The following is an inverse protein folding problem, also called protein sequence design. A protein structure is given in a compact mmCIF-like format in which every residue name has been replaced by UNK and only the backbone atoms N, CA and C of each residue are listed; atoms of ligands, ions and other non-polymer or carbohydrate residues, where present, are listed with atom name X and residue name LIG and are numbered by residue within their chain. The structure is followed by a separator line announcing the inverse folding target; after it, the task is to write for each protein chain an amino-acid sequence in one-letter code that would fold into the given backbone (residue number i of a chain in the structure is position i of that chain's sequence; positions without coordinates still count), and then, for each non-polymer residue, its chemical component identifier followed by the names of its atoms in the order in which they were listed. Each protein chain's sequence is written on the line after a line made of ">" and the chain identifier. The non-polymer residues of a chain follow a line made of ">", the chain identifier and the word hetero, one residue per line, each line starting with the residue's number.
data_IF_430208193641
#
_entry.id   IF_430208193641
#
_cell.length_a   1.000
_cell.length_b   1.000
_cell.length_c   1.000
_cell.angle_alpha   90.00
_cell.angle_beta   90.00
_cell.angle_gamma   90.00
#
_symmetry.space_group_name_H-M   'P 1'
#
loop_
_entity.id
_entity.type
_entity.pdbx_description
1 polymer ?
#
# COMPACT_ATOMS: atom_id res chain seq x y z
N UNK A 1 -12.78 3.25 7.44
CA UNK A 1 -12.28 2.87 6.36
C UNK A 1 -10.38 1.89 6.86
N UNK A 2 -10.43 0.84 6.49
CA UNK A 2 -9.17 0.51 7.04
C UNK A 2 -8.12 0.31 5.88
N UNK A 3 -6.68 1.19 6.19
CA UNK A 3 -5.43 0.56 5.09
C UNK A 3 -4.67 -0.06 5.49
N UNK A 4 -4.25 -1.26 4.90
CA UNK A 4 -3.04 -1.72 5.40
C UNK A 4 -2.02 -1.53 4.63
N UNK A 5 -0.68 -1.37 5.31
CA UNK A 5 0.52 -0.77 4.29
C UNK A 5 0.87 0.50 4.85
N UNK A 6 0.12 1.55 5.89
CA UNK A 6 -0.25 2.89 5.98
C UNK A 6 0.96 3.43 5.76
N UNK A 7 2.15 2.69 6.17
CA UNK A 7 3.82 3.13 6.95
C UNK A 7 4.30 3.43 5.30
N UNK A 8 3.86 2.77 3.89
CA UNK A 8 4.09 2.94 2.74
C UNK A 8 4.22 4.15 2.10
N UNK A 9 4.92 4.36 0.75
CA UNK A 9 4.55 5.59 0.14
C UNK A 9 3.53 6.07 0.05
N UNK A 10 2.70 5.32 -0.88
CA UNK A 10 1.21 5.09 -0.71
C UNK A 10 0.19 5.20 0.20
N UNK A 11 0.47 4.74 1.47
CA UNK A 11 -0.10 4.38 2.54
C UNK A 11 -0.09 5.98 3.25
N UNK A 12 1.47 6.29 3.04
CA UNK A 12 1.43 7.97 3.31
C UNK A 12 0.98 8.95 2.58
N UNK A 13 0.59 8.82 1.90
CA UNK A 13 -0.26 9.55 1.00
C UNK A 13 -1.72 9.53 1.27
N UNK A 14 -2.47 8.64 1.55
CA UNK A 14 -3.44 8.21 1.96
C UNK A 14 -4.06 9.01 2.89
N UNK A 15 -3.16 8.39 4.07
CA UNK A 15 -3.35 8.84 5.35
C UNK A 15 -3.52 10.90 5.17
N UNK A 16 -2.36 11.46 4.30
CA UNK A 16 -2.66 12.85 4.02
C UNK A 16 -3.50 13.21 3.62
N UNK A 17 -4.13 12.35 2.66
CA UNK A 17 -5.53 13.11 1.60
C UNK A 17 -6.67 12.56 2.53
N UNK A 18 -6.44 11.72 3.44
CA UNK A 18 -7.71 11.60 4.99
C UNK A 18 -7.91 12.89 6.17
N UNK A 19 -6.45 13.02 6.19
CA UNK A 19 -6.19 14.78 6.92
C UNK A 19 -6.33 15.82 6.22
N UNK A 20 -6.13 15.84 5.16
CA UNK A 20 -6.47 17.35 4.21
C UNK A 20 -8.17 17.39 4.07
N UNK A 21 -8.79 15.75 3.88
CA UNK A 21 -10.49 15.85 3.22
C UNK A 21 -11.48 16.04 5.00
N UNK A 22 -10.47 15.84 6.28
CA UNK A 22 -11.01 15.81 7.20
C UNK A 22 -10.88 17.69 7.27
N UNK A 23 -9.93 18.41 7.40
CA UNK A 23 -9.40 19.78 7.72
C UNK A 23 -10.34 20.56 6.67
N UNK A 24 -10.10 20.26 5.61
CA UNK A 24 -10.81 21.37 4.50
C UNK A 24 -12.29 20.80 4.06
N UNK A 25 -12.73 20.16 4.29
CA UNK A 25 -13.86 19.52 3.60
C UNK A 25 -15.11 19.03 4.90
N UNK A 26 -14.61 18.86 6.21
CA UNK A 26 -15.19 18.61 7.10
C UNK A 26 -15.63 17.16 7.17
N UNK A 27 -15.43 16.55 6.03
CA UNK A 27 -15.07 14.83 6.16
C UNK A 27 -15.70 14.05 7.03
N UNK A 28 -16.50 13.02 7.44
CA UNK A 28 -17.11 12.43 8.99
C UNK A 28 -16.34 10.65 8.42
N UNK A 29 -15.96 10.14 9.60
CA UNK A 29 -15.41 8.76 9.78
C UNK A 29 -14.56 8.43 10.59
N UNK A 30 -14.22 7.35 10.33
CA UNK A 30 -13.04 6.77 10.83
C UNK A 30 -11.66 6.07 9.89
N UNK A 31 -10.60 6.57 10.20
CA UNK A 31 -9.56 5.82 9.52
C UNK A 31 -8.61 4.90 10.52
N UNK A 32 -8.38 3.28 10.39
CA UNK A 32 -7.20 2.90 10.78
C UNK A 32 -6.42 2.95 9.94
N UNK A 33 -5.21 2.69 10.42
CA UNK A 33 -3.61 2.38 9.73
C UNK A 33 -3.38 1.32 10.22
N UNK A 34 -2.96 0.20 9.64
CA UNK A 34 -1.90 -0.58 10.17
C UNK A 34 -1.03 -0.34 9.32
N UNK A 35 0.19 -0.39 10.12
CA UNK A 35 1.74 -0.48 9.91
C UNK A 35 2.25 -1.94 11.14
N UNK A 36 3.47 -2.12 10.56
CA UNK A 36 4.43 -2.86 11.30
C UNK A 36 5.49 -1.85 12.25
N UNK A 37 5.32 -0.88 11.77
CA UNK A 37 6.34 0.53 11.97
C UNK A 37 5.92 1.66 12.39
N UNK A 38 5.94 2.01 14.22
CA UNK A 38 5.74 2.81 14.40
C UNK A 38 6.70 4.59 14.01
N UNK A 39 7.67 3.50 13.92
CA UNK A 39 8.98 4.79 13.46
C UNK A 39 8.73 5.57 12.34
N UNK A 40 8.05 4.60 11.28
CA UNK A 40 7.31 5.34 10.14
C UNK A 40 6.61 6.48 9.70
N UNK A 41 6.07 7.06 11.23
CA UNK A 41 5.48 8.68 11.28
C UNK A 41 6.09 9.81 12.54
N UNK A 42 6.24 10.74 11.29
CA UNK A 42 6.92 11.63 11.91
C UNK A 42 6.16 12.35 13.33
N UNK A 43 6.65 12.77 14.39
CA UNK A 43 5.30 13.22 15.56
C UNK A 43 3.98 13.88 15.03
N UNK A 44 4.35 14.99 13.95
CA UNK A 44 3.74 15.93 13.63
C UNK A 44 1.99 15.62 12.64
N UNK A 45 2.79 14.62 11.51
CA UNK A 45 1.53 13.39 11.11
C UNK A 45 0.91 12.51 12.48
N UNK A 46 1.41 12.50 13.14
CA UNK A 46 0.93 11.31 13.80
C UNK A 46 -0.30 12.13 14.75
N UNK A 47 0.19 13.13 15.41
CA UNK A 47 -0.96 14.60 15.80
C UNK A 47 -2.14 14.65 15.32
N UNK A 48 -1.55 14.70 14.06
CA UNK A 48 -2.64 15.65 12.86
C UNK A 48 -3.55 14.28 12.36
N UNK A 49 -3.15 13.12 12.50
CA UNK A 49 -3.46 11.88 12.10
C UNK A 49 -4.54 11.78 13.24
N UNK A 50 -4.44 12.13 14.76
CA UNK A 50 -4.87 11.79 15.91
C UNK A 50 -6.85 12.61 15.95
N UNK A 51 -6.27 14.19 15.58
CA UNK A 51 -6.83 15.19 15.31
C UNK A 51 -8.36 14.64 14.25
N UNK A 52 -7.72 14.07 13.54
CA UNK A 52 -8.21 13.74 11.49
C UNK A 52 -9.03 12.67 11.85
N UNK A 53 -9.10 12.13 13.27
CA UNK A 53 -9.88 10.53 13.59
C UNK A 53 -9.33 9.52 12.83
N UNK A 54 -7.98 9.30 13.03
CA UNK A 54 -7.30 8.49 12.65
C UNK A 54 -6.57 7.62 14.06
N UNK A 55 -6.27 6.29 13.42
CA UNK A 55 -6.92 5.15 14.77
C UNK A 55 -5.20 4.27 13.98
N UNK A 56 -4.37 4.67 14.52
CA UNK A 56 -3.15 3.54 14.17
C UNK A 56 -2.88 1.94 14.97
N UNK A 57 -2.93 1.28 14.22
CA UNK A 57 -2.31 -0.29 14.63
C UNK A 57 -0.98 -0.74 14.37
N UNK A 58 -0.14 -1.12 15.13
CA UNK A 58 0.93 -1.81 14.68
C UNK A 58 1.09 -3.03 14.97
N UNK A 59 1.29 -3.68 13.90
CA UNK A 59 0.48 -5.15 13.25
C UNK A 59 1.01 -5.45 12.39
N UNK A 60 1.54 -6.78 12.55
CA UNK A 60 1.47 -7.56 10.76
C UNK A 60 0.84 -8.13 10.54
N UNK A 61 0.57 -8.07 8.84
CA UNK A 61 -0.69 -7.99 7.83
C UNK A 61 -1.10 -9.79 7.90
N UNK A 62 -0.23 -10.49 8.77
CA UNK A 62 -0.49 -11.80 8.52
C UNK A 62 -1.10 -12.50 10.08
N UNK A 63 -1.06 -10.83 11.04
CA UNK A 63 -1.83 -11.66 12.55
C UNK A 63 -2.80 -10.46 12.57
N UNK A 64 -3.87 -9.92 11.52
CA UNK A 64 -4.71 -8.73 11.25
C UNK A 64 -5.55 -9.20 12.93
N UNK A 65 -5.73 -7.95 13.99
CA UNK A 65 -6.55 -7.74 14.82
C UNK A 65 -8.16 -8.53 14.32
N UNK A 66 -8.93 -8.79 15.74
CA UNK A 66 -10.22 -8.92 14.99
C UNK A 66 -10.94 -7.77 15.13
N UNK A 67 -12.21 -7.70 14.57
CA UNK A 67 -13.43 -6.64 14.47
C UNK A 67 -13.48 -6.09 15.61
N UNK A 68 -13.84 -6.96 17.06
CA UNK A 68 -13.89 -6.44 18.50
C UNK A 68 -12.77 -5.37 18.74
N UNK A 69 -11.84 -5.71 18.21
CA UNK A 69 -10.44 -4.65 18.25
C UNK A 69 -10.75 -3.23 17.59
N UNK A 70 -11.78 -3.38 16.43
CA UNK A 70 -11.82 -2.44 15.44
C UNK A 70 -13.09 -1.99 15.55
N UNK A 71 -12.89 -0.25 14.88
CA UNK A 71 -14.43 0.22 14.44
C UNK A 71 -15.04 -0.47 13.50
N UNK A 72 -16.01 -0.15 13.25
CA UNK A 72 -16.75 -0.81 12.08
C UNK A 72 -15.79 -0.59 10.85
N UNK A 73 -15.23 -1.39 9.77
CA UNK A 73 -14.82 -0.92 8.94
C UNK A 73 -15.94 -1.41 7.59
N UNK A 74 -16.25 -0.66 6.71
CA UNK A 74 -16.89 -0.64 5.36
C UNK A 74 -15.49 -1.02 4.66
N UNK A 75 -15.10 -0.16 4.28
CA UNK A 75 -13.59 -0.68 2.91
C UNK A 75 -12.14 -0.77 3.72
N UNK A 76 -12.16 -1.66 2.96
CA UNK A 76 -10.33 -2.11 3.34
C UNK A 76 -9.57 -1.29 2.02
N UNK A 77 -8.58 -1.04 2.14
CA UNK A 77 -7.45 -0.64 1.04
C UNK A 77 -6.42 -1.61 1.44
N UNK A 78 -5.65 -2.53 0.58
CA UNK A 78 -4.95 -2.83 1.00
C UNK A 78 -2.93 -2.48 0.05
N UNK A 79 -2.32 -1.90 0.67
CA UNK A 79 -1.09 -0.85 0.01
C UNK A 79 -0.22 -1.47 0.34
N UNK A 80 -0.07 -2.68 1.45
CA UNK A 80 1.37 -3.36 1.65
C UNK A 80 1.69 -4.39 0.75
N UNK A 81 2.38 -3.92 -0.51
CA UNK A 81 2.85 -4.25 -1.63
C UNK A 81 4.76 -4.30 -1.19
N UNK A 82 5.15 -5.34 -1.37
CA UNK A 82 6.46 -5.15 -1.22
C UNK A 82 6.93 -4.24 -2.58
N UNK A 83 8.20 -3.25 -1.34
CA UNK A 83 8.79 -2.04 -2.16
C UNK A 83 10.22 -3.08 -3.54
N UNK A 84 10.47 -4.23 -3.02
CA UNK A 84 11.86 -4.56 -3.48
C UNK A 84 11.47 -6.18 -3.26
N UNK A 85 11.89 -6.34 -4.98
CA UNK A 85 12.02 -8.00 -5.00
C UNK A 85 13.43 -8.36 -4.16
N UNK A 86 13.76 -9.72 -3.49
CA UNK A 86 14.61 -10.27 -2.93
C UNK A 86 15.66 -10.47 -4.41
N UNK A 87 16.66 -10.26 -4.18
CA UNK A 87 17.59 -10.49 -5.06
C UNK A 87 18.35 -12.15 -5.45
N UNK A 88 18.54 -12.91 -4.54
CA UNK A 88 18.28 -14.37 -4.00
C UNK A 88 17.42 -15.11 -4.35
N UNK A 89 17.45 -16.37 -4.95
CA UNK A 89 16.13 -17.05 -4.83
C UNK A 89 15.19 -17.10 -3.73
N UNK A 90 15.97 -17.09 -2.66
CA UNK A 90 15.54 -17.65 -0.87
C UNK A 90 14.87 -15.91 -0.84
N UNK A 91 15.16 -14.85 -0.85
CA UNK A 91 14.60 -13.97 -0.88
C UNK A 91 13.37 -13.57 -1.69
N UNK A 92 14.04 -14.25 -3.09
CA UNK A 92 12.46 -13.87 -3.50
C UNK A 92 11.60 -14.54 -3.10
N UNK A 93 11.39 -16.12 -2.92
CA UNK A 93 10.26 -17.15 -2.45
C UNK A 93 10.15 -16.46 -1.15
N UNK A 94 10.65 -15.56 -0.19
CA UNK A 94 10.28 -15.01 0.58
C UNK A 94 9.35 -13.91 0.68
N UNK A 95 9.87 -13.27 -0.57
CA UNK A 95 9.01 -12.15 -0.68
C UNK A 95 7.70 -12.72 -1.08
N UNK A 96 7.60 -13.34 -2.10
CA UNK A 96 6.04 -14.46 -2.57
C UNK A 96 5.76 -15.10 -1.80
N UNK A 97 6.05 -15.95 -0.47
CA UNK A 97 5.38 -16.16 0.29
C UNK A 97 4.44 -14.98 1.10
N UNK A 98 5.32 -13.90 1.63
CA UNK A 98 5.13 -12.64 2.44
C UNK A 98 3.40 -12.14 1.80
N UNK A 99 3.91 -12.02 0.23
CA UNK A 99 2.70 -11.52 -0.92
C UNK A 99 1.33 -12.27 -0.55
N UNK A 100 1.56 -13.63 -0.75
CA UNK A 100 0.37 -14.31 -0.80
C UNK A 100 -0.17 -14.59 0.39
N UNK A 101 0.67 -14.76 1.79
CA UNK A 101 0.14 -14.83 3.02
C UNK A 101 -0.38 -13.46 3.42
N UNK A 102 0.28 -12.42 3.36
CA UNK A 102 -0.72 -11.12 3.78
C UNK A 102 -2.33 -10.87 2.86
N UNK A 103 -2.09 -11.16 0.97
CA UNK A 103 -3.13 -11.26 0.44
C UNK A 103 -4.38 -12.05 0.92
N UNK A 104 -3.88 -13.00 1.21
CA UNK A 104 -4.65 -14.09 2.26
C UNK A 104 -5.59 -13.60 3.21
N UNK A 105 -4.16 -13.38 4.43
CA UNK A 105 -4.97 -12.93 5.08
C UNK A 105 -5.57 -11.75 5.47
N UNK A 106 -5.61 -10.64 4.56
CA UNK A 106 -6.80 -9.40 4.31
C UNK A 106 -8.29 -10.17 3.51
N UNK A 107 -8.22 -10.95 2.80
CA UNK A 107 -9.38 -11.72 2.03
C UNK A 107 -10.13 -12.67 3.50
N UNK A 108 -9.43 -12.94 4.18
CA UNK A 108 -9.98 -14.13 5.01
C UNK A 108 -10.82 -12.96 6.36
N UNK A 109 -9.88 -12.35 6.78
CA UNK A 109 -10.17 -10.99 7.76
C UNK A 109 -11.31 -10.05 6.92
N UNK A 110 -11.55 -9.93 5.64
CA UNK A 110 -12.68 -8.72 5.24
C UNK A 110 -13.70 -9.91 5.09
N UNK A 111 -13.58 -11.34 4.48
CA UNK A 111 -14.64 -12.43 4.71
C UNK A 111 -15.49 -12.27 6.08
N UNK A 112 -14.65 -12.76 6.70
CA UNK A 112 -15.03 -12.94 8.54
C UNK A 112 -15.73 -11.60 9.13
N UNK A 113 -15.60 -10.44 8.84
CA UNK A 113 -15.73 -9.27 9.30
C UNK A 113 -16.94 -8.48 8.10
N UNK A 114 -17.12 -9.15 7.07
CA UNK A 114 -18.20 -8.23 6.41
C UNK A 114 -18.12 -7.45 5.34
N UNK A 115 -16.85 -7.42 5.55
CA UNK A 115 -16.24 -6.23 4.66
C UNK A 115 -16.88 -6.59 3.46
N UNK A 116 -17.18 -5.94 2.17
CA UNK A 116 -17.90 -6.19 0.69
C UNK A 116 -16.74 -5.41 0.22
N UNK A 117 -16.34 -4.51 0.54
CA UNK A 117 -15.61 -3.24 -0.38
C UNK A 117 -13.96 -3.24 0.07
N UNK A 118 -13.43 -4.26 -1.24
CA UNK A 118 -11.21 -3.96 -1.13
C UNK A 118 -10.95 -4.39 -2.08
N UNK A 119 -10.15 -2.92 -2.09
CA UNK A 119 -9.11 -2.23 -3.20
C UNK A 119 -7.59 -3.08 -3.07
N UNK A 120 -7.44 -4.08 -3.84
CA UNK A 120 -5.51 -4.48 -4.04
C UNK A 120 -5.29 -3.33 -4.80
N UNK A 121 -3.69 -2.73 -4.12
CA UNK A 121 -2.78 -2.12 -4.85
C UNK A 121 -1.91 -3.27 -5.47
N UNK A 122 -1.54 -2.90 -6.78
CA UNK A 122 -0.32 -4.12 -7.67
C UNK A 122 0.54 -3.04 -7.87
N UNK A 123 1.67 -3.16 -8.15
CA UNK A 123 2.79 -2.07 -8.81
C UNK A 123 2.23 -2.97 -10.60
N UNK A 124 2.88 -1.95 -11.50
CA UNK A 124 2.72 -2.31 -12.84
C UNK A 124 4.23 -3.00 -13.44
N UNK A 125 4.49 -3.54 -12.64
CA UNK A 125 6.09 -4.24 -12.61
C UNK A 125 5.21 -5.51 -12.94
N UNK A 126 4.17 -6.23 -12.74
CA UNK A 126 3.15 -7.13 -13.25
C UNK A 126 2.77 -7.39 -14.72
N UNK A 127 2.73 -6.45 -15.25
CA UNK A 127 3.00 -6.36 -17.26
C UNK A 127 4.04 -6.40 -17.78
N UNK A 128 4.76 -6.75 -17.43
CA UNK A 128 6.38 -6.60 -17.56
C UNK A 128 7.48 -5.94 -18.49
N UNK A 129 8.14 -5.99 -19.39
CA UNK A 129 8.10 -5.02 -20.11
C UNK A 129 7.05 -4.21 -21.44
N UNK A 130 6.66 -2.91 -20.71
CA UNK A 130 5.65 -2.21 -21.81
C UNK A 130 6.75 -1.79 -22.91
N UNK A 131 6.20 -2.78 -24.20
CA UNK A 131 6.91 -2.46 -25.34
C UNK A 131 6.35 -0.94 -26.13
N UNK A 132 5.95 0.25 -25.20
CA UNK A 132 5.80 1.70 -26.16
C UNK A 132 6.38 2.26 -25.25
N UNK A 133 7.37 1.85 -26.26
CA UNK A 133 8.26 2.96 -26.82
C UNK A 133 7.79 4.12 -27.73
N UNK A 134 7.39 5.17 -27.27
CA UNK A 134 6.60 5.85 -27.63
C UNK A 134 8.12 6.60 -28.93
N UNK A 135 8.08 6.05 -30.35
CA UNK A 135 8.64 6.99 -31.36
C UNK A 135 8.45 8.10 -31.64
N UNK A 136 9.15 9.14 -30.99
CA UNK A 136 8.98 10.89 -30.80
C UNK A 136 10.22 10.82 -30.04
N UNK A 137 10.99 11.26 -31.68
CA UNK A 137 12.29 12.21 -31.36
C UNK A 137 13.68 11.78 -30.71
N UNK A 138 14.54 10.88 -30.87
CA UNK A 138 15.87 11.06 -30.76
C UNK A 138 15.99 11.79 -32.48
N UNK A 139 16.97 13.28 -32.22
CA UNK A 139 17.10 13.27 -33.51
C UNK A 139 18.60 12.70 -33.96
N UNK A 140 18.64 12.50 -34.94
CA UNK A 140 19.93 12.27 -35.73
C UNK A 140 20.54 10.78 -35.98
N UNK A 141 19.62 9.59 -37.09
CA UNK A 141 20.55 8.98 -37.48
C UNK A 141 21.89 9.41 -38.09
N UNK A 142 23.14 8.66 -37.86
CA UNK A 142 23.89 8.35 -38.92
C UNK A 142 24.43 7.27 -38.62
N UNK A 143 24.98 6.42 -39.67
CA UNK A 143 25.14 5.22 -39.29
C UNK A 143 26.99 4.58 -39.21
N UNK A 144 27.49 3.91 -38.70
CA UNK A 144 28.29 3.24 -39.74
C UNK A 144 28.79 1.84 -38.38
N UNK A 145 28.91 0.99 -39.63
CA UNK A 145 29.13 -0.39 -39.24
C UNK A 145 29.96 -1.28 -38.47
N UNK A 146 29.98 -2.30 -37.76
CA UNK A 146 31.11 -3.12 -36.67
C UNK A 146 32.36 -3.42 -37.71
N UNK A 147 33.17 -3.02 -37.65
CA UNK A 147 34.40 -3.88 -37.79
C UNK A 147 35.23 -4.67 -36.95
N UNK A 148 35.87 -6.15 -37.35
CA UNK A 148 35.85 -6.83 -36.42
C UNK A 148 37.30 -6.25 -35.54
#
# INVERSE_FOLDING_TARGET
>A
LLITGASGFVGKWLLASWITAREEFGARGHLTCLSRRPSAYPETLHRDALRAGVEFRFVDIRSLPTQSDLQAVHWLIHAATPTTLGLSPAALEETVTNILDGQRAVIDFSSKNHITRVLFLSSGAVYGTQLFECDGHSGRTLGSEPQH
#
